data_IF_182889213961
#
_entry.id   IF_182889213961
#
_cell.length_a   1.000
_cell.length_b   1.000
_cell.length_c   1.000
_cell.angle_alpha   90.00
_cell.angle_beta   90.00
_cell.angle_gamma   90.00
#
_symmetry.space_group_name_H-M   'P 1'
#
loop_
_entity.id
_entity.type
_entity.pdbx_description
1 polymer ?
#
# COMPACT_ATOMS: atom_id res chain seq x y z
N UNK A 1 8.91 5.28 -30.16
CA UNK A 1 7.86 4.97 -29.22
C UNK A 1 8.21 5.10 -27.57
N UNK A 2 6.91 5.67 -26.99
CA UNK A 2 7.63 5.92 -25.17
C UNK A 2 7.20 4.37 -25.03
N UNK A 3 8.22 3.33 -24.08
CA UNK A 3 8.07 2.61 -23.71
C UNK A 3 6.74 2.69 -22.72
N UNK A 4 5.71 1.27 -22.66
CA UNK A 4 4.75 1.25 -21.55
C UNK A 4 5.33 0.75 -19.98
N UNK A 5 4.76 2.46 -19.47
CA UNK A 5 5.35 2.14 -18.37
C UNK A 5 3.96 1.38 -17.63
N UNK A 6 3.36 -0.09 -17.57
CA UNK A 6 2.62 -0.06 -16.56
C UNK A 6 1.86 0.19 -15.22
N UNK A 7 3.23 0.71 -14.27
CA UNK A 7 3.22 1.20 -13.44
C UNK A 7 3.59 2.36 -12.89
N UNK A 8 3.98 3.24 -14.38
CA UNK A 8 4.12 4.49 -14.55
C UNK A 8 5.65 4.88 -14.34
N UNK A 9 5.87 6.34 -13.96
CA UNK A 9 7.26 6.35 -14.17
C UNK A 9 8.36 6.25 -12.89
N UNK A 10 7.14 7.20 -11.32
CA UNK A 10 7.72 7.46 -10.54
C UNK A 10 6.75 6.44 -9.54
N UNK A 11 7.23 5.38 -9.06
CA UNK A 11 6.34 4.31 -7.52
C UNK A 11 7.25 4.77 -5.96
N UNK A 12 5.89 5.13 -5.33
CA UNK A 12 7.06 5.75 -4.28
C UNK A 12 6.30 4.66 -2.94
N UNK A 13 7.35 3.97 -2.04
CA UNK A 13 7.39 3.55 -1.16
C UNK A 13 7.02 4.34 0.14
N UNK A 14 5.46 3.96 0.32
CA UNK A 14 4.21 5.00 0.91
C UNK A 14 5.24 4.19 2.94
N UNK A 15 5.13 5.14 3.40
CA UNK A 15 5.30 4.85 4.62
C UNK A 15 4.54 4.39 5.64
N UNK A 16 4.11 4.12 6.51
CA UNK A 16 2.90 3.42 7.58
C UNK A 16 3.00 4.46 8.45
N UNK A 17 1.66 5.75 8.74
CA UNK A 17 1.51 6.09 9.72
C UNK A 17 1.54 5.27 10.69
N UNK A 18 1.90 5.49 12.03
CA UNK A 18 1.15 5.41 13.73
C UNK A 18 0.85 6.10 14.82
N UNK A 19 0.04 6.01 15.61
CA UNK A 19 -0.31 6.68 16.59
C UNK A 19 0.48 6.73 17.81
N UNK A 20 0.62 7.20 18.43
CA UNK A 20 1.54 7.61 20.02
C UNK A 20 1.53 6.47 21.00
N UNK A 21 -0.12 5.44 20.53
CA UNK A 21 0.13 4.13 20.96
C UNK A 21 0.58 3.14 20.79
N UNK A 22 1.01 3.06 19.12
CA UNK A 22 1.40 2.42 18.03
C UNK A 22 0.87 1.77 17.43
N UNK A 23 -0.48 1.93 17.54
CA UNK A 23 -1.63 1.23 16.38
C UNK A 23 -1.33 2.04 14.78
N UNK A 24 -1.67 0.97 14.00
CA UNK A 24 -2.24 2.07 12.65
C UNK A 24 -2.60 3.05 12.70
N UNK A 25 -1.87 4.61 12.05
CA UNK A 25 -2.83 5.62 12.10
C UNK A 25 -3.85 5.72 10.26
N UNK A 26 -4.61 4.87 10.53
CA UNK A 26 -5.40 5.25 9.15
C UNK A 26 -6.07 6.32 8.76
N UNK A 27 -6.17 7.79 9.95
CA UNK A 27 -6.74 8.76 9.02
C UNK A 27 -5.43 9.69 8.20
N UNK A 28 -4.21 9.34 8.61
CA UNK A 28 -3.24 10.31 8.79
C UNK A 28 -2.28 9.13 6.98
N UNK A 29 -2.64 8.10 7.03
CA UNK A 29 -2.28 6.93 6.08
C UNK A 29 -3.18 7.68 4.93
N UNK A 30 -4.41 7.67 5.36
CA UNK A 30 -5.54 7.98 4.08
C UNK A 30 -4.94 9.19 3.69
N UNK A 31 -4.72 10.37 4.07
CA UNK A 31 -4.53 11.21 3.96
C UNK A 31 -3.32 11.73 2.90
N UNK A 32 -2.33 10.77 3.56
CA UNK A 32 -0.45 10.71 2.74
C UNK A 32 -0.89 10.34 1.66
N UNK A 33 -1.86 9.51 1.26
CA UNK A 33 -2.04 8.74 0.07
C UNK A 33 -2.52 9.22 -0.90
N UNK A 34 -3.59 10.36 -0.55
CA UNK A 34 -4.29 11.43 -1.27
C UNK A 34 -3.40 12.04 -1.66
N UNK A 35 -2.18 12.96 -1.02
CA UNK A 35 -1.64 13.89 -0.79
C UNK A 35 -0.64 13.18 -1.94
N UNK A 36 -0.02 12.10 -1.66
CA UNK A 36 1.01 11.38 -2.52
C UNK A 36 0.54 11.69 -3.93
N UNK A 37 -0.72 10.92 -4.34
CA UNK A 37 -1.27 10.95 -5.36
C UNK A 37 -2.15 11.93 -6.03
N UNK A 38 -2.07 12.80 -5.30
CA UNK A 38 -1.98 14.48 -6.21
C UNK A 38 -0.78 15.06 -6.52
N UNK A 39 0.26 14.95 -5.95
CA UNK A 39 1.55 15.64 -6.31
C UNK A 39 2.26 14.31 -7.16
N UNK A 40 1.94 13.34 -7.89
CA UNK A 40 1.98 12.75 -8.90
C UNK A 40 2.82 11.98 -8.99
N UNK A 41 2.43 11.16 -8.01
CA UNK A 41 2.97 9.62 -7.73
C UNK A 41 1.99 8.72 -8.82
N UNK A 42 2.85 7.89 -9.28
CA UNK A 42 1.90 7.17 -10.69
C UNK A 42 1.40 6.18 -10.02
N UNK A 43 2.25 5.28 -8.83
CA UNK A 43 2.31 3.90 -8.01
C UNK A 43 2.53 4.18 -6.63
N UNK A 44 1.33 3.87 -5.84
CA UNK A 44 1.70 3.81 -4.20
C UNK A 44 2.25 1.95 -4.29
N UNK A 45 3.12 1.85 -3.56
CA UNK A 45 3.91 0.47 -2.74
C UNK A 45 3.70 0.72 -1.46
N UNK A 46 2.86 -0.13 -1.36
CA UNK A 46 2.74 -0.22 0.35
C UNK A 46 2.70 -1.25 1.25
N UNK A 47 2.99 -1.50 2.47
CA UNK A 47 3.67 -2.57 3.09
C UNK A 47 4.93 -3.20 2.66
N UNK A 48 6.16 -2.62 2.39
CA UNK A 48 7.24 -2.38 1.85
C UNK A 48 8.02 -2.15 3.03
N UNK A 49 9.17 -2.53 2.97
CA UNK A 49 10.22 -2.28 4.24
C UNK A 49 10.47 -0.93 4.77
N UNK A 50 9.72 0.49 4.00
CA UNK A 50 10.02 1.30 4.35
C UNK A 50 8.25 2.15 4.74
N UNK A 51 7.27 0.87 5.12
CA UNK A 51 6.27 0.82 5.66
C UNK A 51 6.25 -0.09 6.71
N UNK A 52 7.38 -0.61 7.38
CA UNK A 52 7.70 -1.28 8.21
C UNK A 52 6.94 -2.61 8.00
N UNK A 53 6.78 -3.51 7.56
CA UNK A 53 6.38 -4.46 6.63
C UNK A 53 6.47 -5.77 7.74
N UNK A 54 7.30 -5.79 8.18
CA UNK A 54 8.11 -7.03 9.50
C UNK A 54 7.39 -6.71 10.85
N UNK A 55 7.20 -5.13 10.92
CA UNK A 55 6.08 -5.14 12.56
C UNK A 55 4.72 -4.87 12.35
N UNK A 56 3.69 -5.15 10.76
CA UNK A 56 2.33 -5.16 11.06
C UNK A 56 2.12 -6.43 10.97
N UNK A 57 1.04 -7.10 12.14
CA UNK A 57 0.13 -8.35 11.54
C UNK A 57 -0.69 -7.84 9.97
N UNK A 58 -1.37 -9.08 9.45
CA UNK A 58 -1.62 -9.32 8.17
C UNK A 58 -3.17 -8.48 8.72
N UNK A 59 -3.75 -8.43 9.36
CA UNK A 59 -4.83 -7.44 9.74
C UNK A 59 -4.49 -6.27 10.04
N UNK A 60 -3.36 -5.64 10.20
CA UNK A 60 -3.23 -4.48 9.77
C UNK A 60 -2.75 -4.07 8.17
N UNK A 61 -1.74 -4.95 7.70
CA UNK A 61 -1.72 -4.58 6.28
C UNK A 61 -3.15 -4.65 5.18
N UNK A 62 -4.07 -5.49 5.72
CA UNK A 62 -5.21 -5.51 5.07
C UNK A 62 -6.07 -3.98 5.38
N UNK A 63 -6.18 -3.94 6.37
CA UNK A 63 -6.63 -2.45 6.68
C UNK A 63 -6.48 -1.96 6.45
N UNK A 64 -4.84 -1.23 6.41
CA UNK A 64 -4.25 -0.41 5.52
C UNK A 64 -4.54 -0.83 3.78
N UNK A 65 -3.96 -1.50 3.40
CA UNK A 65 -4.79 -1.65 1.87
C UNK A 65 -5.74 -1.49 1.83
N UNK A 66 -7.10 -1.64 2.23
CA UNK A 66 -8.46 -0.94 2.44
C UNK A 66 -7.94 0.57 2.01
N UNK A 67 -7.51 1.44 3.39
CA UNK A 67 -7.04 2.87 3.69
C UNK A 67 -7.07 3.14 2.49
N UNK A 68 -5.74 2.40 2.00
CA UNK A 68 -4.80 3.13 0.69
C UNK A 68 -5.73 2.87 -0.75
N UNK A 69 -6.38 2.60 -1.04
CA UNK A 69 -7.04 1.66 -1.91
C UNK A 69 -8.43 2.77 -1.94
N UNK A 70 -9.29 3.28 -0.78
CA UNK A 70 -10.25 4.22 -0.65
C UNK A 70 -9.54 5.61 -0.90
N UNK A 71 -8.51 6.05 -0.49
CA UNK A 71 -7.65 7.05 -0.59
C UNK A 71 -7.51 7.32 -1.97
N UNK A 72 -6.72 6.53 -2.79
CA UNK A 72 -6.46 6.44 -3.98
C UNK A 72 -7.77 6.49 -5.18
N UNK A 73 -9.14 5.85 -5.00
CA UNK A 73 -10.24 6.08 -5.02
C UNK A 73 -10.12 5.39 -7.21
N UNK A 74 -10.99 6.07 -7.99
CA UNK A 74 -10.78 5.75 -9.12
C UNK A 74 -9.79 6.62 -10.09
N UNK A 75 -8.61 7.24 -9.32
CA UNK A 75 -7.42 7.89 -9.82
C UNK A 75 -6.86 6.75 -10.50
N UNK A 76 -6.12 7.57 -11.70
CA UNK A 76 -5.12 6.57 -12.36
C UNK A 76 -3.93 6.51 -11.33
N UNK A 77 -3.36 6.75 -10.49
CA UNK A 77 -2.72 6.32 -9.78
C UNK A 77 -2.98 4.20 -9.17
N UNK A 78 -1.65 3.59 -9.11
CA UNK A 78 -1.61 2.24 -8.76
C UNK A 78 -1.56 1.97 -7.25
N UNK A 79 -2.06 0.62 -6.79
CA UNK A 79 -1.68 0.35 -5.56
C UNK A 79 -0.92 -0.89 -5.94
N UNK A 80 0.34 -1.06 -5.18
CA UNK A 80 1.12 -2.30 -5.07
C UNK A 80 1.29 -2.62 -3.56
N UNK A 81 0.72 -4.03 -3.21
CA UNK A 81 0.43 -4.40 -2.01
C UNK A 81 1.91 -5.28 -1.74
N UNK A 82 2.32 -5.35 -0.65
CA UNK A 82 3.94 -5.90 0.23
C UNK A 82 3.19 -7.10 0.93
N UNK A 83 2.86 -8.24 0.21
CA UNK A 83 2.50 -9.59 0.40
C UNK A 83 3.64 -10.71 0.78
N UNK A 84 4.94 -10.72 0.22
CA UNK A 84 6.03 -11.42 0.69
C UNK A 84 6.52 -11.57 1.74
N UNK A 85 6.77 -12.61 2.24
CA UNK A 85 7.39 -13.00 3.62
C UNK A 85 7.91 -14.23 3.28
N UNK A 86 8.88 -14.70 4.67
CA UNK A 86 9.49 -15.97 4.67
C UNK A 86 8.69 -17.31 4.05
N UNK A 87 7.51 -17.68 4.41
CA UNK A 87 6.85 -18.92 3.92
C UNK A 87 5.97 -18.37 2.49
N UNK A 88 6.17 -19.42 1.72
CA UNK A 88 5.35 -19.26 0.22
C UNK A 88 3.92 -19.34 0.73
N UNK A 89 3.36 -19.87 1.59
CA UNK A 89 1.76 -20.64 1.66
C UNK A 89 1.47 -19.61 2.41
N UNK A 90 2.05 -18.11 3.45
CA UNK A 90 1.44 -17.35 3.99
C UNK A 90 1.68 -15.91 2.64
N UNK A 91 2.84 -15.84 1.90
CA UNK A 91 2.97 -15.14 1.00
C UNK A 91 1.46 -15.09 -0.39
N UNK A 92 1.25 -16.06 -0.60
CA UNK A 92 -0.10 -16.70 -0.96
C UNK A 92 -1.49 -16.21 -0.57
N UNK A 93 -1.63 -16.79 0.71
CA UNK A 93 -3.09 -16.11 1.51
C UNK A 93 -3.44 -14.66 1.74
N UNK A 94 -1.58 -13.84 2.01
CA UNK A 94 -1.76 -12.51 1.97
C UNK A 94 -2.32 -12.04 0.31
N UNK A 95 -1.95 -12.43 -0.29
CA UNK A 95 -1.82 -11.85 -1.72
C UNK A 95 -3.56 -12.06 -2.53
N UNK A 96 -3.85 -12.77 -2.12
CA UNK A 96 -5.51 -13.19 -2.01
C UNK A 96 -6.21 -12.09 -1.38
N UNK A 97 -5.65 -12.02 -0.11
CA UNK A 97 -6.64 -11.32 1.17
C UNK A 97 -5.99 -9.60 0.79
N UNK A 98 -5.12 -9.19 -0.01
CA UNK A 98 -4.89 -8.37 -0.76
C UNK A 98 -5.52 -8.10 -1.96
N UNK A 99 -5.81 -8.50 -3.20
CA UNK A 99 -6.97 -8.63 -4.07
C UNK A 99 -7.97 -8.32 -3.69
N UNK A 100 -8.59 -9.27 -2.38
CA UNK A 100 -9.97 -8.99 -2.02
C UNK A 100 -9.92 -7.51 -1.38
N UNK A 101 -8.82 -6.90 -1.17
CA UNK A 101 -8.64 -5.73 -0.66
C UNK A 101 -9.18 -4.68 -1.37
N UNK A 102 -9.26 -4.69 -3.29
CA UNK A 102 -9.21 -3.98 -4.04
C UNK A 102 -8.24 -3.51 -4.39
N UNK A 103 -6.97 -4.41 -3.97
CA UNK A 103 -5.84 -3.78 -4.87
C UNK A 103 -5.02 -4.72 -6.14
#
# INVERSE_FOLDING_TARGET
MTPSAPFGLLATAMITPFTDDGEVDHQTAWSLARHLTEQGTDTLVIAGTTGESPTLSDDEKVALFHTVVDAVGEKETKVVAGTGTNDTRHSVELTERAAEAGV
#
